data_IF_295656630665
#
_entry.id   IF_295656630665
#
_cell.length_a   1.000
_cell.length_b   1.000
_cell.length_c   1.000
_cell.angle_alpha   90.00
_cell.angle_beta   90.00
_cell.angle_gamma   90.00
#
_symmetry.space_group_name_H-M   'P 1'
#
loop_
_entity.id
_entity.type
_entity.pdbx_description
1 polymer ?
#
# COMPACT_ATOMS: atom_id res chain seq x y z
N UNK A 1 -12.97 18.16 -10.97
CA UNK A 1 -11.59 17.21 -10.27
C UNK A 1 -10.72 17.75 -10.77
N UNK A 2 -9.04 17.69 -10.02
CA UNK A 2 -8.39 18.27 -9.99
C UNK A 2 -6.94 17.61 -9.86
N UNK A 3 -6.02 17.59 -10.20
CA UNK A 3 -4.37 16.65 -9.81
C UNK A 3 -3.97 17.19 -8.38
N UNK A 4 -4.66 18.21 -8.01
CA UNK A 4 -3.92 18.76 -6.16
C UNK A 4 -4.86 17.80 -5.85
N UNK A 5 -6.37 17.74 -6.32
CA UNK A 5 -7.13 17.00 -4.79
C UNK A 5 -6.35 15.54 -5.26
N UNK A 6 -6.38 14.70 -6.47
CA UNK A 6 -5.29 13.70 -6.36
C UNK A 6 -4.17 13.43 -5.28
N UNK A 7 -3.68 14.36 -5.17
CA UNK A 7 -2.74 14.34 -4.50
C UNK A 7 -2.82 14.32 -3.31
N UNK A 8 -3.50 15.52 -2.95
CA UNK A 8 -4.23 15.09 -1.76
C UNK A 8 -4.59 13.56 -1.24
N UNK A 9 -5.63 12.89 -2.37
CA UNK A 9 -5.87 11.85 -1.65
C UNK A 9 -4.39 10.60 -1.53
N UNK A 10 -3.57 10.80 -2.60
CA UNK A 10 -2.15 10.23 -2.07
C UNK A 10 -1.59 10.48 -0.54
N UNK A 11 -1.82 12.09 -0.17
CA UNK A 11 -1.46 12.19 1.28
C UNK A 11 -1.82 11.60 2.33
N UNK A 12 -3.20 11.43 2.20
CA UNK A 12 -4.03 10.84 2.97
C UNK A 12 -4.22 9.26 2.80
N UNK A 13 -3.76 8.86 1.87
CA UNK A 13 -3.43 7.26 1.53
C UNK A 13 -2.12 6.81 3.06
N UNK A 14 -1.03 8.01 2.19
CA UNK A 14 0.10 7.71 2.69
C UNK A 14 0.38 8.26 4.38
N UNK A 15 -1.00 9.12 5.08
CA UNK A 15 -1.53 8.79 6.30
C UNK A 15 -1.82 7.36 6.82
N UNK A 16 -2.80 7.69 6.36
CA UNK A 16 -3.43 6.18 6.61
C UNK A 16 -2.82 4.62 6.94
N UNK A 17 -1.69 5.10 6.03
CA UNK A 17 -0.99 3.84 5.80
C UNK A 17 -0.16 4.10 7.06
N UNK A 18 0.73 5.15 7.37
CA UNK A 18 1.39 5.48 8.90
C UNK A 18 0.55 4.51 10.10
N UNK A 19 -0.69 5.08 10.41
CA UNK A 19 -1.49 4.70 11.42
C UNK A 19 -2.14 3.69 10.95
N UNK A 20 -1.66 2.75 10.36
CA UNK A 20 -2.02 0.99 10.10
C UNK A 20 -3.86 1.08 9.86
N UNK A 21 -4.51 2.37 9.17
CA UNK A 21 -5.71 1.73 9.50
C UNK A 21 -6.39 1.42 7.71
N UNK A 22 -6.10 0.27 7.78
CA UNK A 22 -5.74 -0.33 6.39
C UNK A 22 -7.28 0.00 5.67
N UNK A 23 -8.31 -0.08 6.78
CA UNK A 23 -10.03 -0.08 5.71
C UNK A 23 -9.65 1.18 5.12
N UNK A 24 -9.39 2.52 5.95
CA UNK A 24 -9.56 3.85 5.64
C UNK A 24 -8.71 3.74 4.48
N UNK A 25 -7.42 3.43 4.36
CA UNK A 25 -6.43 3.57 3.42
C UNK A 25 -7.12 2.71 2.27
N UNK A 26 -8.14 1.87 1.97
CA UNK A 26 -8.49 0.76 0.93
C UNK A 26 -10.02 1.83 0.36
N UNK A 27 -10.45 2.62 1.21
CA UNK A 27 -11.53 3.45 1.04
C UNK A 27 -11.21 4.88 0.27
N UNK A 28 -10.35 4.94 0.87
CA UNK A 28 -9.03 6.74 0.02
C UNK A 28 -8.63 6.50 -1.28
N UNK A 29 -7.85 4.90 -1.47
CA UNK A 29 -7.75 4.55 -3.13
C UNK A 29 -9.15 4.45 -3.52
N UNK A 30 -10.05 4.00 -3.07
CA UNK A 30 -11.19 3.74 -4.17
C UNK A 30 -11.94 5.38 -4.39
N UNK A 31 -11.74 6.15 -3.78
CA UNK A 31 -12.19 7.42 -4.26
C UNK A 31 -10.97 8.10 -4.99
N UNK A 32 -9.77 7.95 -4.67
CA UNK A 32 -8.94 8.43 -5.83
C UNK A 32 -8.64 8.00 -7.52
N UNK A 33 -9.18 6.48 -7.28
CA UNK A 33 -9.42 5.97 -8.59
C UNK A 33 -10.66 6.17 -9.44
N UNK A 34 -11.91 6.65 -8.89
CA UNK A 34 -13.62 7.57 -9.54
C UNK A 34 -12.84 8.97 -9.90
N UNK A 35 -12.17 9.24 -8.63
CA UNK A 35 -11.67 10.76 -9.27
C UNK A 35 -10.64 11.34 -10.74
N UNK A 36 -9.83 9.63 -10.46
CA UNK A 36 -8.90 9.96 -11.46
C UNK A 36 -9.78 9.63 -12.75
N UNK A 37 -10.42 9.03 -12.83
CA UNK A 37 -11.72 7.91 -13.72
C UNK A 37 -12.03 9.40 -14.87
N UNK A 38 -13.52 10.11 -13.30
CA UNK A 38 -13.82 11.54 -13.64
C UNK A 38 -12.84 12.59 -14.00
N UNK A 39 -11.31 12.50 -14.03
CA UNK A 39 -10.60 13.58 -14.59
C UNK A 39 -9.93 13.26 -15.75
N UNK A 40 -9.65 11.64 -16.39
CA UNK A 40 -9.58 11.74 -17.47
C UNK A 40 -10.19 11.20 -18.59
N UNK A 41 -11.75 11.57 -18.16
CA UNK A 41 -13.14 11.94 -18.70
C UNK A 41 -13.08 13.44 -19.43
N UNK A 42 -12.25 14.25 -18.94
CA UNK A 42 -12.04 15.66 -19.82
C UNK A 42 -11.11 15.68 -20.46
N UNK A 43 -11.40 16.95 -21.37
CA UNK A 43 -9.98 17.69 -22.59
C UNK A 43 -8.75 17.19 -21.18
N UNK A 44 -7.58 17.20 -21.41
CA UNK A 44 -6.34 17.13 -20.73
C UNK A 44 -5.52 18.20 -21.40
N UNK A 45 -5.65 19.59 -20.86
CA UNK A 45 -4.49 20.49 -21.58
C UNK A 45 -3.11 19.99 -21.30
N UNK A 46 -1.80 21.08 -21.59
CA UNK A 46 -0.57 20.13 -21.78
C UNK A 46 -0.03 20.66 -20.10
N UNK A 47 -0.68 21.57 -19.27
CA UNK A 47 -0.04 21.77 -18.10
C UNK A 47 -0.65 20.63 -17.09
N UNK A 48 -2.25 20.08 -17.35
CA UNK A 48 -2.37 18.89 -16.64
C UNK A 48 -1.63 17.46 -17.17
N UNK A 49 -1.45 17.70 -18.13
CA UNK A 49 -1.05 16.17 -19.00
C UNK A 49 0.72 16.45 -17.80
N UNK A 50 1.41 17.15 -17.43
CA UNK A 50 2.63 17.37 -16.94
C UNK A 50 2.14 16.75 -15.47
N UNK A 51 0.84 17.08 -14.85
CA UNK A 51 0.79 17.51 -13.58
C UNK A 51 0.51 15.95 -13.29
N UNK A 52 -0.16 15.37 -14.35
CA UNK A 52 -0.85 14.04 -14.16
C UNK A 52 0.72 12.83 -14.09
N UNK A 53 1.62 13.06 -15.40
CA UNK A 53 3.23 12.58 -15.34
C UNK A 53 3.18 12.46 -13.76
N UNK A 54 3.49 13.80 -13.07
CA UNK A 54 3.88 14.10 -11.61
C UNK A 54 3.29 12.93 -10.67
N UNK A 55 1.80 12.81 -10.97
CA UNK A 55 1.11 11.96 -10.29
C UNK A 55 1.20 10.66 -10.13
N UNK A 56 1.19 10.12 -11.98
CA UNK A 56 1.97 8.68 -11.89
C UNK A 56 3.37 8.21 -10.99
N UNK A 57 4.25 8.72 -11.01
CA UNK A 57 5.47 8.57 -10.60
C UNK A 57 5.43 8.61 -9.15
N UNK A 58 4.16 10.00 -8.38
CA UNK A 58 4.25 9.35 -7.24
C UNK A 58 3.63 8.09 -7.07
N UNK A 59 2.61 7.99 -7.67
CA UNK A 59 1.95 6.17 -7.34
C UNK A 59 2.85 5.40 -7.36
N UNK A 60 3.95 5.63 -8.82
CA UNK A 60 4.95 4.63 -8.74
C UNK A 60 5.88 4.03 -7.39
N UNK A 61 6.13 5.31 -6.61
CA UNK A 61 6.69 5.73 -5.69
C UNK A 61 6.26 4.83 -4.71
N UNK A 62 5.08 5.26 -4.28
CA UNK A 62 4.04 3.76 -3.16
C UNK A 62 3.80 2.98 -3.31
N UNK A 63 3.93 3.09 -4.92
CA UNK A 63 3.75 0.74 -4.68
C UNK A 63 5.02 0.33 -4.30
N UNK A 64 6.27 1.02 -4.74
CA UNK A 64 7.66 0.53 -4.38
C UNK A 64 7.73 0.45 -2.80
N UNK A 65 7.28 1.10 -2.21
CA UNK A 65 7.54 1.20 -0.70
C UNK A 65 6.28 -0.18 0.08
N UNK A 66 5.61 -0.45 -0.61
CA UNK A 66 4.56 -1.44 -0.41
C UNK A 66 4.70 -2.32 -0.31
N UNK A 67 5.43 -2.31 -1.84
CA UNK A 67 6.38 -3.75 -2.00
C UNK A 67 7.25 -4.32 -0.92
N UNK A 68 8.23 -3.09 -0.62
CA UNK A 68 9.43 -3.22 0.78
C UNK A 68 8.50 -3.87 1.68
N UNK A 69 7.49 -3.16 2.25
CA UNK A 69 6.71 -3.52 3.05
C UNK A 69 6.12 -4.50 3.56
N UNK A 70 5.36 -5.25 2.14
CA UNK A 70 5.10 -6.78 2.38
C UNK A 70 6.24 -7.65 2.00
N UNK A 71 7.38 -7.30 1.78
CA UNK A 71 8.20 -8.27 1.68
C UNK A 71 9.06 -8.42 3.39
N UNK A 72 9.09 -7.59 4.21
CA UNK A 72 9.19 -7.24 5.35
C UNK A 72 8.23 -8.24 6.28
N UNK A 73 7.15 -7.62 5.89
CA UNK A 73 5.91 -8.78 6.77
C UNK A 73 6.31 -10.07 6.30
N UNK A 74 6.18 -10.40 5.00
CA UNK A 74 6.29 -11.72 4.64
C UNK A 74 7.20 -12.49 5.54
N UNK A 75 8.39 -12.09 5.28
CA UNK A 75 9.68 -12.63 6.07
C UNK A 75 9.65 -12.83 7.11
N UNK A 76 8.51 -11.84 8.25
CA UNK A 76 8.50 -11.89 9.82
C UNK A 76 7.41 -12.82 9.91
N UNK A 77 6.16 -13.33 8.83
CA UNK A 77 5.59 -14.70 8.89
C UNK A 77 6.08 -15.78 8.54
N UNK A 78 7.26 -15.75 7.66
CA UNK A 78 7.74 -16.87 7.53
C UNK A 78 8.88 -17.60 8.95
N UNK A 79 9.68 -16.11 9.80
CA UNK A 79 10.23 -16.58 10.87
C UNK A 79 9.51 -17.41 11.94
N UNK A 80 7.91 -16.49 12.23
CA UNK A 80 7.55 -17.09 12.77
C UNK A 80 6.77 -18.50 12.83
N UNK A 81 6.47 -18.69 11.48
CA UNK A 81 5.98 -20.22 11.23
C UNK A 81 7.62 -21.05 11.66
N UNK A 82 8.64 -20.91 11.43
CA UNK A 82 9.79 -21.85 11.79
C UNK A 82 9.75 -21.97 13.76
N UNK A 83 9.65 -20.49 13.98
CA UNK A 83 9.76 -20.57 15.28
C UNK A 83 8.70 -21.90 15.96
N UNK A 84 7.60 -21.45 15.76
CA UNK A 84 6.55 -22.47 16.25
C UNK A 84 6.79 -23.83 15.96
N UNK A 85 7.30 -24.20 14.52
CA UNK A 85 7.70 -25.60 13.97
C UNK A 85 8.63 -25.78 15.17
N UNK A 86 9.94 -25.24 15.53
CA UNK A 86 10.97 -25.28 16.00
C UNK A 86 10.08 -26.08 17.77
N UNK A 87 9.75 -25.31 18.27
CA UNK A 87 8.97 -25.19 19.65
C UNK A 87 8.29 -26.41 19.75
N UNK A 88 7.19 -26.47 18.66
CA UNK A 88 6.83 -28.26 18.84
C UNK A 88 7.59 -29.13 18.40
N UNK A 89 8.55 -29.17 17.59
CA UNK A 89 9.23 -30.44 17.70
C UNK A 89 9.56 -30.76 19.20
N UNK A 90 10.77 -29.59 19.72
CA UNK A 90 10.94 -29.85 21.18
C UNK A 90 9.94 -30.17 22.15
N UNK A 91 9.03 -29.84 22.23
CA UNK A 91 7.80 -30.40 22.97
C UNK A 91 7.26 -31.73 22.58
N UNK A 92 7.49 -32.02 21.15
CA UNK A 92 7.42 -33.50 20.81
C UNK A 92 8.38 -34.64 21.12
N UNK A 93 9.76 -33.58 21.24
CA UNK A 93 10.74 -34.80 21.44
C UNK A 93 11.24 -35.01 22.68
N UNK A 94 10.83 -33.54 23.93
CA UNK A 94 11.05 -33.68 25.14
C UNK A 94 9.68 -35.03 25.97
N UNK A 95 8.50 -35.44 25.46
CA UNK A 95 7.55 -35.97 25.55
C UNK A 95 7.43 -37.40 24.71
N UNK A 96 8.56 -37.76 24.13
CA UNK A 96 8.97 -39.28 24.14
C UNK A 96 9.67 -39.88 25.21
N UNK A 97 8.75 -40.94 26.15
CA UNK A 97 9.18 -41.39 26.99
C UNK A 97 10.82 -42.16 26.78
#
# INVERSE_FOLDING_TARGET
MTVAALNAHLDAFEHALGEQELDNAEAILGRHDDALHALLQQPIDPAQASALRTLLQRQQSILGKLGIQREAAASLVREGQRTTRAVNAYQQAGALP
#
